data_IF_458082032878
#
_entry.id   IF_458082032878
#
_cell.length_a   1.000
_cell.length_b   1.000
_cell.length_c   1.000
_cell.angle_alpha   90.00
_cell.angle_beta   90.00
_cell.angle_gamma   90.00
#
_symmetry.space_group_name_H-M   'P 1'
#
loop_
_entity.id
_entity.type
_entity.pdbx_description
1 polymer ?
#
# COMPACT_ATOMS: atom_id res chain seq x y z
N UNK A 1 -15.85 -6.94 11.95
CA UNK A 1 -15.48 -6.38 11.16
C UNK A 1 -14.24 -4.51 10.96
N UNK A 2 -13.11 -4.84 10.84
CA UNK A 2 -13.05 -3.55 11.61
C UNK A 2 -13.25 -2.37 10.58
N UNK A 3 -13.91 -1.49 11.53
CA UNK A 3 -13.77 -0.14 11.00
C UNK A 3 -13.25 0.30 10.52
N UNK A 4 -13.23 0.73 8.73
CA UNK A 4 -11.71 1.14 8.50
C UNK A 4 -11.39 2.40 9.00
N UNK A 5 -10.10 2.31 9.73
CA UNK A 5 -9.04 3.70 10.44
C UNK A 5 -9.28 4.94 9.40
N UNK A 6 -10.03 6.16 9.89
CA UNK A 6 -10.05 7.30 9.04
C UNK A 6 -8.73 8.18 9.47
N UNK A 7 -7.85 8.10 8.24
CA UNK A 7 -6.74 8.68 8.36
C UNK A 7 -7.39 10.20 8.47
N UNK A 8 -7.12 11.06 9.49
CA UNK A 8 -7.50 12.93 9.75
C UNK A 8 -6.39 13.21 9.66
N UNK A 9 -6.34 14.37 9.00
CA UNK A 9 -5.06 15.50 9.50
C UNK A 9 -4.46 15.93 10.45
N UNK A 10 -3.16 16.02 11.06
CA UNK A 10 -3.24 16.28 12.37
C UNK A 10 -3.61 17.74 12.59
N UNK A 11 -3.71 17.63 13.96
CA UNK A 11 -4.40 19.09 14.29
C UNK A 11 -3.08 20.27 14.59
N UNK A 12 -3.78 21.29 14.95
CA UNK A 12 -3.38 22.68 14.20
C UNK A 12 -1.75 22.60 15.55
N UNK A 13 -1.97 21.80 16.73
CA UNK A 13 -0.66 22.04 17.88
C UNK A 13 0.25 21.01 17.09
N UNK A 14 0.12 19.79 16.31
CA UNK A 14 0.86 18.68 16.29
C UNK A 14 2.07 19.49 15.16
N UNK A 15 3.13 19.21 15.24
CA UNK A 15 4.15 19.13 14.50
C UNK A 15 5.04 17.92 14.41
N UNK A 16 5.23 17.21 13.54
CA UNK A 16 5.83 16.46 12.94
C UNK A 16 7.25 16.15 13.39
N UNK A 17 7.65 15.74 14.12
CA UNK A 17 9.32 15.78 14.28
C UNK A 17 10.13 15.71 12.94
N UNK A 18 10.89 16.14 12.44
CA UNK A 18 11.69 16.22 11.07
C UNK A 18 12.43 15.27 10.63
N UNK A 19 12.60 14.14 11.35
CA UNK A 19 13.35 13.08 11.00
C UNK A 19 12.21 11.84 10.98
N UNK A 20 11.11 11.97 11.75
CA UNK A 20 10.33 10.97 11.03
C UNK A 20 9.19 11.40 9.71
N UNK A 21 9.40 13.05 9.65
CA UNK A 21 8.39 13.48 8.36
C UNK A 21 9.85 12.83 7.38
N UNK A 22 10.88 13.14 7.01
CA UNK A 22 11.78 12.36 6.21
C UNK A 22 12.12 11.25 5.52
N UNK A 23 12.17 10.05 7.11
CA UNK A 23 11.69 8.87 7.03
C UNK A 23 10.04 8.48 5.99
N UNK A 24 8.91 9.20 6.76
CA UNK A 24 7.93 8.89 6.18
C UNK A 24 7.80 9.18 4.49
N UNK A 25 8.60 10.12 4.18
CA UNK A 25 8.62 10.76 2.74
C UNK A 25 9.27 9.66 1.92
N UNK A 26 10.43 9.43 2.91
CA UNK A 26 11.19 8.45 1.60
C UNK A 26 10.37 7.00 1.98
N UNK A 27 9.81 6.49 2.60
CA UNK A 27 8.88 5.34 2.80
C UNK A 27 7.96 5.47 1.86
N UNK A 28 7.34 6.50 1.26
CA UNK A 28 6.04 7.08 0.83
C UNK A 28 6.76 6.57 -0.97
N UNK A 29 7.87 7.18 -1.05
CA UNK A 29 9.15 7.07 -2.56
C UNK A 29 9.17 5.88 -2.93
N UNK A 30 9.55 4.92 -2.04
CA UNK A 30 9.22 3.45 -1.92
C UNK A 30 8.32 2.50 -2.66
N UNK A 31 6.91 3.40 -1.72
CA UNK A 31 5.63 2.83 -2.20
C UNK A 31 5.40 2.91 -3.45
N UNK A 32 5.50 4.61 -3.66
CA UNK A 32 5.00 4.92 -5.32
C UNK A 32 5.88 4.19 -6.43
N UNK A 33 7.16 4.12 -6.09
CA UNK A 33 7.76 3.07 -7.31
C UNK A 33 7.37 1.55 -6.90
N UNK A 34 7.09 0.93 -6.43
CA UNK A 34 6.62 -0.43 -5.68
C UNK A 34 5.35 -0.33 -6.73
N UNK A 35 4.31 0.57 -6.69
CA UNK A 35 2.64 1.07 -7.22
C UNK A 35 2.67 0.71 -8.51
N UNK A 36 3.77 1.37 -9.22
CA UNK A 36 3.83 1.51 -10.61
C UNK A 36 4.51 0.23 -11.83
N UNK A 37 5.03 -0.43 -10.75
CA UNK A 37 6.65 -1.81 -11.65
C UNK A 37 5.74 -2.78 -10.95
N UNK A 38 5.35 -3.29 -9.58
CA UNK A 38 4.86 -4.62 -9.32
C UNK A 38 3.99 -5.08 -8.66
N UNK A 39 3.20 -3.63 -7.83
CA UNK A 39 2.11 -4.22 -7.30
C UNK A 39 0.98 -2.24 -7.52
N UNK A 40 0.05 -2.85 -8.54
CA UNK A 40 -0.52 -2.07 -8.75
C UNK A 40 -1.67 -1.87 -7.68
N UNK A 41 -2.10 -2.92 -7.31
CA UNK A 41 -3.27 -3.08 -5.66
C UNK A 41 -2.86 -2.30 -4.79
N UNK A 42 -1.88 -1.59 -4.39
CA UNK A 42 -1.63 -0.72 -3.53
C UNK A 42 -2.18 0.78 -3.94
N UNK A 43 -2.28 0.61 -4.84
CA UNK A 43 -1.80 2.33 -5.28
C UNK A 43 -2.83 3.12 -4.63
N UNK A 44 -4.20 3.14 -4.06
CA UNK A 44 -5.25 3.78 -3.36
C UNK A 44 -4.55 4.28 -2.33
N UNK A 45 -3.84 3.11 -1.38
CA UNK A 45 -3.69 3.65 -0.43
C UNK A 45 -2.48 4.15 -0.50
N UNK A 46 -1.90 4.17 -1.03
CA UNK A 46 -0.48 4.85 -1.30
C UNK A 46 -0.87 5.88 -1.69
N UNK A 47 -1.50 6.23 -2.61
CA UNK A 47 -1.97 7.82 -2.96
C UNK A 47 -2.72 8.60 -1.94
N UNK A 48 -3.19 7.76 -0.76
CA UNK A 48 -4.08 8.26 0.04
C UNK A 48 -2.98 8.89 1.33
N UNK A 49 -2.23 7.97 1.77
CA UNK A 49 -1.15 8.29 2.51
C UNK A 49 -0.30 9.39 1.84
N UNK A 50 0.05 9.82 0.89
CA UNK A 50 0.73 10.87 0.63
C UNK A 50 0.13 12.27 0.73
N UNK A 51 -0.51 12.21 0.59
CA UNK A 51 -1.41 13.57 1.27
C UNK A 51 -1.31 13.77 2.43
N UNK A 52 -0.62 13.34 3.56
CA UNK A 52 0.06 13.35 4.61
C UNK A 52 1.47 13.64 4.61
N UNK A 53 1.99 13.56 3.55
CA UNK A 53 3.46 13.46 3.70
C UNK A 53 4.09 15.38 4.32
N UNK A 54 3.39 16.65 4.58
CA UNK A 54 3.96 17.68 5.51
C UNK A 54 3.88 17.64 6.85
N UNK A 55 3.28 16.55 7.54
CA UNK A 55 3.05 16.45 8.53
C UNK A 55 2.21 15.01 9.53
N UNK A 56 3.57 14.07 9.52
CA UNK A 56 2.79 12.56 9.24
C UNK A 56 2.51 12.59 10.72
N UNK A 57 1.61 11.50 11.12
CA UNK A 57 1.46 11.46 12.52
C UNK A 57 1.56 9.81 12.77
N UNK A 58 1.44 9.12 14.04
CA UNK A 58 1.19 8.33 14.07
C UNK A 58 0.45 6.66 13.96
N UNK A 59 -0.70 7.14 13.48
CA UNK A 59 -1.78 6.27 12.44
C UNK A 59 -1.56 6.50 11.54
N UNK A 60 -0.83 7.39 10.58
CA UNK A 60 -0.11 7.53 9.28
C UNK A 60 0.64 6.53 9.29
N UNK A 61 1.65 6.45 10.01
CA UNK A 61 2.62 5.23 10.42
C UNK A 61 2.18 4.18 10.74
N UNK A 62 1.25 3.69 11.51
CA UNK A 62 0.78 2.67 11.58
C UNK A 62 0.11 1.97 10.63
N UNK A 63 -0.53 3.05 9.30
CA UNK A 63 -1.03 2.76 8.01
C UNK A 63 -0.65 2.16 6.64
N UNK A 64 1.18 2.97 7.29
CA UNK A 64 2.13 2.04 6.23
C UNK A 64 2.83 1.15 6.46
N UNK A 65 2.58 1.11 7.96
CA UNK A 65 3.23 -0.66 7.93
C UNK A 65 2.12 -1.70 7.65
N UNK A 66 0.71 -1.11 7.65
CA UNK A 66 -0.28 -2.15 6.97
C UNK A 66 0.27 -2.64 5.52
N UNK A 67 0.80 -1.76 4.86
CA UNK A 67 0.48 -1.64 3.51
C UNK A 67 2.30 -2.79 3.31
N UNK A 68 2.94 -2.27 4.13
CA UNK A 68 4.10 -3.62 4.48
C UNK A 68 3.90 -4.25 4.74
N UNK A 69 2.73 -5.20 6.17
CA UNK A 69 2.42 -6.62 6.22
C UNK A 69 1.48 -6.74 5.22
N UNK A 70 0.89 -6.52 4.18
CA UNK A 70 -0.05 -6.66 2.80
C UNK A 70 1.28 -7.20 2.30
N UNK A 71 2.33 -6.24 1.52
CA UNK A 71 3.19 -6.88 0.88
C UNK A 71 3.77 -7.73 0.93
N UNK A 72 4.53 -8.12 2.23
CA UNK A 72 5.03 -9.15 2.76
C UNK A 72 4.44 -10.83 3.05
N UNK A 73 3.08 -10.42 3.06
CA UNK A 73 2.42 -11.75 3.08
C UNK A 73 2.11 -11.81 1.35
N UNK A 74 2.07 -11.03 0.40
CA UNK A 74 1.94 -11.31 -1.47
C UNK A 74 3.35 -11.69 -1.97
N UNK A 75 4.47 -11.90 -1.09
CA UNK A 75 5.94 -11.95 -1.59
C UNK A 75 5.74 -13.28 -2.57
N UNK A 76 5.08 -14.39 -2.14
CA UNK A 76 5.28 -15.68 -2.67
C UNK A 76 3.98 -16.14 -3.97
N UNK A 77 3.32 -15.27 -3.75
CA UNK A 77 2.04 -15.26 -4.83
C UNK A 77 2.51 -14.98 -6.05
N UNK A 78 2.50 -15.68 -6.85
CA UNK A 78 2.81 -16.20 -8.54
C UNK A 78 1.48 -16.58 -9.57
N UNK A 79 1.40 -16.04 -10.70
CA UNK A 79 0.54 -16.19 -11.20
C UNK A 79 1.28 -17.70 -12.46
N UNK A 80 0.92 -18.82 -11.69
CA UNK A 80 2.58 -19.92 -12.37
C UNK A 80 1.65 -20.45 -13.88
N UNK A 81 1.76 -19.89 -15.12
CA UNK A 81 1.88 -21.00 -16.10
C UNK A 81 2.49 -21.76 -16.54
N UNK A 82 2.47 -23.24 -15.43
CA UNK A 82 3.38 -24.46 -15.94
C UNK A 82 2.81 -24.57 -17.36
N UNK A 83 1.48 -25.14 -17.50
CA UNK A 83 1.48 -25.56 -18.76
C UNK A 83 1.59 -27.63 -18.83
N UNK A 84 1.65 -27.69 -17.85
CA UNK A 84 1.98 -29.05 -17.03
C UNK A 84 0.44 -29.63 -17.13
N UNK A 85 -0.12 -28.65 -16.76
CA UNK A 85 -1.81 -29.73 -16.21
C UNK A 85 -2.79 -29.73 -17.54
N UNK A 86 -2.23 -29.89 -18.51
CA UNK A 86 -2.70 -30.11 -20.00
C UNK A 86 -3.87 -29.64 -20.24
N UNK A 87 -4.85 -29.20 -19.92
CA UNK A 87 -5.82 -27.74 -19.60
C UNK A 87 -5.09 -26.50 -19.99
N UNK A 88 -5.24 -26.18 -21.14
CA UNK A 88 -4.60 -24.82 -22.04
C UNK A 88 -5.24 -23.96 -21.00
N UNK A 89 -4.96 -22.58 -21.69
CA UNK A 89 -5.28 -21.36 -21.23
C UNK A 89 -7.15 -21.37 -21.26
N UNK A 90 -7.52 -21.44 -19.60
CA UNK A 90 -9.16 -21.36 -19.80
C UNK A 90 -9.68 -20.05 -19.06
N UNK A 91 -10.17 -19.17 -20.13
CA UNK A 91 -10.30 -17.79 -19.93
C UNK A 91 -11.78 -18.06 -18.90
N UNK A 92 -12.95 -16.92 -17.85
CA UNK A 92 -13.56 -17.48 -17.62
C UNK A 92 -14.23 -16.05 -17.57
N UNK A 93 -15.47 -15.77 -17.97
CA UNK A 93 -15.68 -14.23 -18.05
C UNK A 93 -17.13 -14.20 -17.17
N UNK A 94 -16.57 -13.64 -15.93
CA UNK A 94 -18.19 -13.28 -15.09
C UNK A 94 -18.97 -12.69 -16.18
N UNK A 95 -20.11 -13.01 -16.22
CA UNK A 95 -21.27 -11.80 -17.09
C UNK A 95 -22.15 -11.20 -15.95
N UNK A 96 -22.32 -10.41 -16.52
CA UNK A 96 -23.34 -9.09 -15.11
C UNK A 96 -24.78 -9.25 -15.65
#
# INVERSE_FOLDING_TARGET
>A
MAHGVQLVKAGPAYDANPELRHMYQSIIGTLLYLMLGTHPDISFAVTKLSQFMSNPTSEHMAAVKHIFCYLNGHRHLVIRYDGLSGSGLIGYVDSN
#
